data_IF_476991040995
#
_entry.id   IF_476991040995
#
_cell.length_a   1.000
_cell.length_b   1.000
_cell.length_c   1.000
_cell.angle_alpha   90.00
_cell.angle_beta   90.00
_cell.angle_gamma   90.00
#
_symmetry.space_group_name_H-M   'P 1'
#
loop_
_entity.id
_entity.type
_entity.pdbx_description
1 polymer ?
#
# COMPACT_ATOMS: atom_id res chain seq x y z
N UNK A 1 -23.11 -40.84 -41.74
CA UNK A 1 -22.36 -39.59 -42.69
C UNK A 1 -23.08 -37.86 -41.27
N UNK A 2 -21.99 -37.44 -42.08
CA UNK A 2 -21.67 -36.07 -40.90
C UNK A 2 -21.83 -34.60 -42.72
N UNK A 3 -22.76 -34.00 -42.47
CA UNK A 3 -22.97 -33.07 -42.67
C UNK A 3 -22.23 -32.02 -42.38
N UNK A 4 -21.51 -31.29 -43.36
CA UNK A 4 -20.66 -29.67 -42.87
C UNK A 4 -21.61 -28.93 -43.06
N UNK A 5 -21.57 -27.89 -42.00
CA UNK A 5 -21.57 -26.78 -42.10
C UNK A 5 -20.69 -25.46 -41.96
N UNK A 6 -19.91 -25.61 -43.39
CA UNK A 6 -19.07 -24.13 -43.08
C UNK A 6 -19.97 -23.00 -44.13
N UNK A 7 -19.86 -21.79 -43.08
CA UNK A 7 -20.64 -20.75 -43.55
C UNK A 7 -19.50 -19.48 -43.19
N UNK A 8 -18.94 -18.91 -44.05
CA UNK A 8 -17.80 -17.63 -44.04
C UNK A 8 -18.83 -16.87 -44.24
N UNK A 9 -18.94 -15.78 -43.25
CA UNK A 9 -19.25 -14.66 -42.57
C UNK A 9 -18.44 -13.67 -42.54
N UNK A 10 -18.04 -13.03 -43.49
CA UNK A 10 -17.47 -11.79 -44.03
C UNK A 10 -17.51 -10.84 -42.09
N UNK A 11 -15.93 -10.60 -42.35
CA UNK A 11 -15.29 -9.19 -41.89
C UNK A 11 -16.35 -7.91 -41.10
N UNK A 12 -16.49 -8.52 -40.28
CA UNK A 12 -16.98 -7.18 -39.03
C UNK A 12 -15.91 -6.94 -38.18
N UNK A 13 -15.41 -6.04 -38.35
CA UNK A 13 -14.27 -5.45 -37.36
C UNK A 13 -14.82 -4.69 -36.29
N UNK A 14 -15.11 -4.87 -35.30
CA UNK A 14 -15.17 -3.45 -34.19
C UNK A 14 -15.07 -4.45 -33.24
N UNK A 15 -13.92 -3.76 -32.59
CA UNK A 15 -12.69 -3.97 -31.31
C UNK A 15 -14.26 -3.98 -30.13
N UNK A 16 -13.83 -4.77 -28.95
CA UNK A 16 -14.26 -4.72 -27.77
C UNK A 16 -13.20 -4.97 -26.53
N UNK A 17 -12.08 -3.91 -26.02
CA UNK A 17 -11.02 -4.09 -25.53
C UNK A 17 -11.46 -5.06 -24.69
N UNK A 18 -10.38 -5.62 -24.38
CA UNK A 18 -10.42 -6.66 -22.83
C UNK A 18 -10.65 -6.08 -21.54
N UNK A 19 -11.84 -6.80 -20.79
CA UNK A 19 -11.52 -6.55 -19.45
C UNK A 19 -11.21 -7.50 -18.77
N UNK A 20 -9.46 -7.38 -18.31
CA UNK A 20 -8.72 -8.28 -17.58
C UNK A 20 -8.67 -7.79 -15.73
N UNK A 21 -9.76 -8.54 -15.07
CA UNK A 21 -9.97 -8.19 -13.94
C UNK A 21 -8.37 -8.66 -13.22
N UNK A 22 -7.68 -7.76 -12.80
CA UNK A 22 -6.59 -8.08 -12.22
C UNK A 22 -7.30 -8.12 -10.72
N UNK A 23 -6.79 -9.27 -10.38
CA UNK A 23 -7.37 -10.01 -9.46
C UNK A 23 -5.74 -9.11 -8.56
N UNK A 24 -6.60 -8.53 -7.08
CA UNK A 24 -5.16 -8.11 -6.35
C UNK A 24 -4.58 -9.39 -5.99
N UNK A 25 -3.31 -9.69 -6.40
CA UNK A 25 -2.47 -10.46 -5.81
C UNK A 25 -1.96 -9.50 -4.93
N UNK A 26 -2.45 -10.27 -3.65
CA UNK A 26 -2.09 -9.84 -2.46
C UNK A 26 -0.54 -9.79 -2.59
N UNK A 27 0.27 -8.36 -2.61
CA UNK A 27 1.75 -8.24 -1.75
C UNK A 27 2.10 -8.72 -0.91
N UNK A 28 2.74 -9.70 -1.26
CA UNK A 28 3.43 -9.93 -0.11
C UNK A 28 4.50 -8.81 0.24
N UNK A 29 4.06 -8.09 0.97
CA UNK A 29 4.54 -6.70 1.90
C UNK A 29 6.19 -7.48 1.93
N UNK A 30 7.01 -6.85 1.46
CA UNK A 30 8.66 -7.50 1.50
C UNK A 30 8.92 -7.28 3.28
N UNK A 31 8.79 -8.23 3.71
CA UNK A 31 8.88 -8.37 5.19
C UNK A 31 10.07 -8.00 5.66
N UNK A 32 10.80 -7.11 5.58
CA UNK A 32 12.32 -6.60 5.92
C UNK A 32 12.26 -5.00 6.63
N UNK A 33 11.16 -4.24 7.04
CA UNK A 33 11.14 -2.88 7.31
C UNK A 33 11.76 -3.11 8.63
N UNK A 34 13.08 -3.45 9.32
CA UNK A 34 13.56 -3.09 10.55
C UNK A 34 13.81 -1.51 11.08
N UNK A 35 12.69 -1.40 11.88
CA UNK A 35 13.09 -0.71 13.26
C UNK A 35 14.78 -0.21 13.28
N UNK A 36 14.49 0.67 13.71
CA UNK A 36 16.37 1.19 14.10
C UNK A 36 17.31 0.84 12.92
N UNK A 37 16.95 0.75 11.63
CA UNK A 37 17.38 0.45 10.45
C UNK A 37 17.81 1.92 9.82
N UNK A 38 16.45 2.53 9.77
CA UNK A 38 16.46 3.97 9.44
C UNK A 38 15.98 5.12 10.18
N UNK A 39 16.68 5.77 10.27
CA UNK A 39 16.74 7.18 11.09
C UNK A 39 15.78 7.70 10.99
N UNK A 40 15.03 7.68 9.20
CA UNK A 40 14.90 8.32 8.61
C UNK A 40 12.88 7.59 8.69
N UNK A 41 12.95 6.72 8.93
CA UNK A 41 11.21 5.71 9.13
C UNK A 41 11.40 5.83 11.00
N UNK A 42 12.36 5.91 11.64
CA UNK A 42 12.30 5.57 12.87
C UNK A 42 11.40 7.42 13.25
N UNK A 43 12.03 8.42 12.71
CA UNK A 43 11.52 9.70 13.12
C UNK A 43 9.79 9.63 12.51
N UNK A 44 10.01 9.04 11.52
CA UNK A 44 8.41 9.14 10.35
C UNK A 44 7.69 8.34 11.39
N UNK A 45 7.84 7.40 12.32
CA UNK A 45 7.04 5.98 12.99
C UNK A 45 6.77 7.33 14.27
N UNK A 46 7.44 7.97 15.26
CA UNK A 46 7.75 8.78 15.92
C UNK A 46 7.09 9.55 16.11
N UNK A 47 7.18 10.53 15.07
CA UNK A 47 5.76 11.23 14.58
C UNK A 47 4.21 11.05 14.61
N UNK A 48 4.40 10.37 13.73
CA UNK A 48 2.60 9.57 13.62
C UNK A 48 2.56 9.38 14.96
N UNK A 49 2.93 8.50 15.96
CA UNK A 49 2.68 7.93 17.29
C UNK A 49 2.56 9.36 18.33
N UNK A 50 2.96 10.27 17.95
CA UNK A 50 3.06 11.78 18.86
C UNK A 50 1.85 12.24 18.80
N UNK A 51 1.57 12.32 17.26
CA UNK A 51 0.84 13.52 16.32
C UNK A 51 -0.85 12.42 16.33
N UNK A 52 -0.40 11.49 15.99
CA UNK A 52 -1.87 10.68 15.36
C UNK A 52 -2.08 9.53 16.14
N UNK A 53 -1.21 9.34 17.43
CA UNK A 53 -1.41 7.97 18.00
C UNK A 53 -2.73 7.56 18.98
N UNK A 54 -3.19 8.62 19.73
CA UNK A 54 -4.59 8.23 19.76
C UNK A 54 -5.68 8.60 18.76
N UNK A 55 -5.82 8.51 17.48
CA UNK A 55 -6.39 7.80 16.63
C UNK A 55 -6.42 6.45 16.58
N UNK A 56 -7.47 6.37 15.58
CA UNK A 56 -7.64 4.50 15.41
C UNK A 56 -7.85 4.26 13.80
N UNK A 57 -7.46 2.97 13.63
CA UNK A 57 -7.20 2.18 12.21
C UNK A 57 -8.07 1.12 12.80
N UNK A 58 -9.01 1.11 12.25
CA UNK A 58 -10.26 0.06 12.94
C UNK A 58 -10.44 -0.53 14.09
N UNK A 59 -9.87 -1.27 15.00
CA UNK A 59 -9.78 -1.44 16.73
C UNK A 59 -8.40 -1.62 17.01
N UNK A 60 -7.52 -0.44 16.18
CA UNK A 60 -6.22 -0.18 16.07
C UNK A 60 -5.93 1.25 16.82
N UNK A 61 -5.18 1.46 17.90
CA UNK A 61 -4.46 2.67 18.09
C UNK A 61 -3.53 2.87 17.50
N UNK A 62 -3.29 3.90 17.05
CA UNK A 62 -2.18 4.13 15.52
C UNK A 62 -0.68 4.29 16.50
N UNK A 63 -0.69 4.40 17.73
CA UNK A 63 0.59 4.17 18.60
C UNK A 63 0.94 2.73 18.37
N UNK A 64 -0.32 1.62 18.77
CA UNK A 64 0.52 0.24 18.82
C UNK A 64 1.01 -0.42 17.90
N UNK A 65 0.48 0.03 16.26
CA UNK A 65 1.41 -0.20 15.51
C UNK A 65 2.33 0.50 14.59
N UNK A 66 2.59 1.98 15.41
CA UNK A 66 4.45 2.52 15.04
C UNK A 66 5.35 2.03 16.22
N UNK A 67 4.99 1.84 17.19
CA UNK A 67 5.65 1.52 18.61
C UNK A 67 5.51 -0.20 18.39
N UNK A 68 4.64 -0.59 17.97
CA UNK A 68 4.96 -2.21 18.13
C UNK A 68 4.46 -2.87 19.40
N UNK A 69 3.65 -2.14 20.29
CA UNK A 69 3.49 -2.76 21.67
C UNK A 69 2.70 -3.85 21.87
N UNK A 70 1.44 -3.69 20.85
CA UNK A 70 0.71 -4.62 21.63
C UNK A 70 -0.38 -5.00 20.12
N UNK A 71 0.32 -4.71 18.86
CA UNK A 71 -0.51 -5.68 18.05
C UNK A 71 -0.36 -6.92 16.94
N UNK A 72 -1.30 -7.56 16.73
CA UNK A 72 -0.60 -8.97 16.22
C UNK A 72 0.39 -8.52 15.31
N UNK A 73 1.83 -8.96 15.12
CA UNK A 73 2.76 -8.66 14.13
C UNK A 73 2.28 -8.64 12.90
N UNK A 74 1.58 -9.41 12.27
CA UNK A 74 0.74 -9.08 10.77
C UNK A 74 0.43 -7.68 10.50
N UNK A 75 -0.62 -7.29 11.66
CA UNK A 75 -0.62 -5.54 11.11
C UNK A 75 0.11 -4.53 11.50
N UNK A 76 1.07 -4.57 12.51
CA UNK A 76 2.29 -4.21 12.67
C UNK A 76 3.29 -4.27 11.77
N UNK A 77 3.43 -4.97 11.10
CA UNK A 77 4.12 -5.22 9.98
C UNK A 77 4.09 -4.65 8.62
N UNK A 78 2.89 -5.06 8.23
CA UNK A 78 1.69 -4.45 7.12
C UNK A 78 2.01 -2.52 7.47
N UNK A 79 1.52 -1.86 8.50
CA UNK A 79 1.48 -1.16 8.66
C UNK A 79 3.04 -0.44 8.78
N UNK A 80 4.12 -1.20 8.78
CA UNK A 80 5.47 -0.13 9.23
C UNK A 80 6.19 -0.21 7.29
N UNK A 81 5.55 -1.43 6.96
CA UNK A 81 5.51 -1.67 5.52
C UNK A 81 5.00 -0.32 4.95
N UNK A 82 3.81 -0.35 4.74
CA UNK A 82 3.17 0.75 4.24
C UNK A 82 3.24 2.48 4.44
N UNK A 83 4.02 2.17 5.43
CA UNK A 83 4.21 3.94 5.97
C UNK A 83 5.57 3.76 5.56
N UNK A 84 6.81 3.07 5.27
CA UNK A 84 7.94 3.19 4.97
C UNK A 84 7.74 3.68 3.20
N UNK A 85 6.83 2.41 2.75
CA UNK A 85 6.29 2.86 0.95
C UNK A 85 6.01 4.25 0.93
N UNK A 86 5.63 4.81 1.77
CA UNK A 86 4.83 5.81 1.66
C UNK A 86 5.82 7.24 1.84
N UNK A 87 6.35 6.98 3.02
CA UNK A 87 7.53 7.95 3.21
C UNK A 87 8.71 7.74 2.51
N UNK A 88 9.29 7.09 1.65
CA UNK A 88 10.10 7.19 0.45
C UNK A 88 9.27 7.14 -0.84
N UNK A 89 8.58 7.23 -0.91
CA UNK A 89 7.26 7.47 -2.07
C UNK A 89 7.38 6.96 -3.16
N UNK A 90 7.13 5.52 -2.49
CA UNK A 90 7.47 4.06 -3.78
C UNK A 90 5.78 3.89 -3.70
N UNK A 91 4.83 4.73 -2.62
CA UNK A 91 3.41 4.63 -2.87
C UNK A 91 2.79 6.12 -3.09
N UNK A 92 1.97 6.41 -3.28
CA UNK A 92 1.29 7.92 -3.28
C UNK A 92 0.67 7.60 -1.96
N UNK A 93 0.20 9.04 -1.31
CA UNK A 93 -1.08 9.27 -0.55
C UNK A 93 -2.47 8.40 -0.62
N UNK A 94 -3.04 8.84 -1.85
CA UNK A 94 -3.83 7.48 -2.23
C UNK A 94 -4.07 6.02 -2.35
N UNK A 95 -3.08 5.81 -2.52
CA UNK A 95 -2.31 4.77 -2.58
C UNK A 95 -2.80 3.84 -1.23
N UNK A 96 -1.86 4.27 -0.67
CA UNK A 96 -1.83 4.41 0.99
C UNK A 96 -2.79 4.33 1.98
N UNK A 97 -4.08 5.28 1.69
CA UNK A 97 -5.20 5.23 2.07
C UNK A 97 -6.28 3.83 1.52
N UNK A 98 -5.86 3.38 0.40
CA UNK A 98 -6.27 2.16 -0.37
C UNK A 98 -6.07 0.95 -0.38
N UNK A 99 -4.72 0.98 0.50
CA UNK A 99 -4.08 -0.12 0.80
C UNK A 99 -4.34 -0.64 2.53
N UNK A 100 -4.08 0.92 2.85
CA UNK A 100 -4.69 0.19 4.59
C UNK A 100 -6.02 0.38 4.84
N UNK A 101 -6.94 1.06 3.94
CA UNK A 101 -8.56 0.98 4.28
C UNK A 101 -8.92 -0.72 3.74
N UNK A 102 -7.99 -1.34 2.49
CA UNK A 102 -8.56 -2.93 2.50
C UNK A 102 -8.09 -3.65 3.31
N UNK A 103 -6.97 -3.67 3.72
CA UNK A 103 -6.09 -4.46 4.61
C UNK A 103 -6.73 -4.24 6.36
N UNK A 104 -6.73 -3.28 6.75
CA UNK A 104 -7.60 -3.38 7.91
C UNK A 104 -9.22 -3.38 8.23
N UNK A 105 -9.40 -3.02 6.65
CA UNK A 105 -11.02 -2.72 6.88
C UNK A 105 -11.56 -1.73 7.19
N UNK A 106 -11.46 -0.72 7.00
CA UNK A 106 -11.71 0.71 7.47
C UNK A 106 -11.86 1.48 6.60
N UNK A 107 -12.98 1.79 5.98
CA UNK A 107 -13.21 2.77 5.38
C UNK A 107 -14.41 4.22 5.97
N UNK A 108 -14.76 4.08 7.27
CA UNK A 108 -15.02 4.82 7.71
C UNK A 108 -14.53 6.25 8.09
N UNK A 109 -15.23 7.46 8.52
CA UNK A 109 -14.75 8.46 8.29
C UNK A 109 -13.97 8.68 9.33
N UNK A 110 -13.92 7.79 10.14
CA UNK A 110 -12.63 8.07 11.58
C UNK A 110 -11.88 7.47 11.18
N UNK A 111 -11.37 6.11 10.25
CA UNK A 111 -9.92 5.88 9.65
C UNK A 111 -9.81 6.69 8.64
N UNK A 112 -10.70 7.29 7.62
CA UNK A 112 -9.92 8.31 6.73
C UNK A 112 -9.53 9.50 7.45
N UNK A 113 -9.88 10.20 8.52
CA UNK A 113 -9.15 11.58 9.40
C UNK A 113 -7.72 10.68 9.59
N UNK A 114 -7.96 9.07 10.43
CA UNK A 114 -6.72 8.75 10.58
C UNK A 114 -5.30 8.81 9.84
N UNK A 115 -6.14 8.37 8.69
CA UNK A 115 -4.93 8.38 7.39
C UNK A 115 -4.29 9.58 6.73
N UNK A 116 -5.63 10.42 6.27
CA UNK A 116 -4.87 11.84 6.68
C UNK A 116 -4.02 12.47 7.35
N UNK A 117 -4.14 12.07 8.79
CA UNK A 117 -3.04 12.56 10.06
C UNK A 117 -1.88 11.77 9.69
N UNK A 118 -1.92 10.72 9.44
CA UNK A 118 -0.65 10.40 8.88
C UNK A 118 0.19 10.42 8.04
N UNK A 119 -0.37 10.88 6.61
CA UNK A 119 -0.17 10.81 5.39
C UNK A 119 0.55 12.79 5.83
N UNK A 120 -0.15 13.50 6.67
CA UNK A 120 0.13 15.00 7.24
C UNK A 120 1.84 15.10 7.98
N UNK A 121 2.13 13.74 8.47
CA UNK A 121 3.44 13.69 9.18
C UNK A 121 4.53 13.85 7.69
N UNK A 122 4.52 13.26 6.77
CA UNK A 122 5.40 13.16 5.32
C UNK A 122 6.27 14.50 5.66
N UNK A 123 7.71 14.44 5.03
CA UNK A 123 8.23 15.67 5.04
C UNK A 123 7.87 15.89 3.70
N UNK A 124 8.29 17.77 3.62
CA UNK A 124 7.82 18.00 2.14
C UNK A 124 8.72 17.39 1.05
N UNK A 125 9.98 16.64 1.17
CA UNK A 125 11.04 15.88 0.39
C UNK A 125 10.89 14.72 0.50
N UNK A 126 10.64 13.66 0.07
CA UNK A 126 11.06 12.53 0.57
C UNK A 126 12.01 12.12 0.81
N UNK A 127 13.20 11.54 1.78
CA UNK A 127 14.32 11.17 2.04
C UNK A 127 14.78 9.96 0.71
N UNK A 128 16.13 9.80 0.38
CA UNK A 128 16.45 9.26 -0.60
C UNK A 128 16.14 7.46 0.47
N UNK A 129 15.60 6.60 -0.47
CA UNK A 129 15.42 5.39 -0.16
C UNK A 129 16.97 4.51 0.34
N UNK A 130 17.31 4.26 1.50
CA UNK A 130 18.97 3.60 2.01
C UNK A 130 18.79 2.25 0.87
N UNK A 131 19.97 2.15 1.04
CA UNK A 131 20.45 1.11 0.05
C UNK A 131 20.02 -0.57 0.62
N UNK A 132 19.91 -0.96 1.61
CA UNK A 132 19.11 -2.06 2.50
C UNK A 132 17.67 -2.18 1.92
N UNK A 133 17.04 -0.85 1.76
CA UNK A 133 15.46 -1.14 0.92
C UNK A 133 15.01 -1.24 -0.08
N UNK A 134 16.31 -1.32 -1.05
CA UNK A 134 16.22 -1.15 -2.69
C UNK A 134 15.91 -2.46 -3.20
N UNK A 135 16.44 -3.57 -2.45
CA UNK A 135 16.52 -4.99 -2.88
C UNK A 135 14.62 -5.42 -2.43
N UNK A 136 14.44 -4.76 -0.88
CA UNK A 136 12.59 -4.63 -0.62
C UNK A 136 12.17 -4.27 -1.45
N UNK A 137 12.22 -2.88 -1.67
CA UNK A 137 10.93 -2.55 -2.59
C UNK A 137 11.00 -2.48 -3.88
N UNK A 138 12.07 -3.31 -4.42
CA UNK A 138 11.95 -3.39 -6.35
C UNK A 138 11.25 -4.35 -6.48
N UNK A 139 11.05 -5.64 -5.25
CA UNK A 139 10.05 -6.78 -5.44
C UNK A 139 8.93 -6.50 -5.51
N UNK A 140 8.56 -5.38 -4.74
CA UNK A 140 7.39 -4.75 -5.34
C UNK A 140 6.90 -3.86 -6.47
N UNK A 141 5.73 -4.77 -7.57
CA UNK A 141 5.57 -4.17 -8.79
C UNK A 141 5.09 -2.68 -8.19
N UNK A 142 5.96 -1.72 -8.80
CA UNK A 142 5.97 -0.28 -8.49
C UNK A 142 4.37 -0.33 -9.35
N UNK A 143 3.63 0.62 -9.10
CA UNK A 143 2.78 0.82 -9.95
C UNK A 143 3.46 2.38 -10.92
N UNK A 144 4.09 2.01 -11.57
CA UNK A 144 4.70 3.32 -12.43
C UNK A 144 3.74 3.79 -12.96
N UNK A 145 2.97 4.58 -12.72
CA UNK A 145 2.36 5.93 -13.63
C UNK A 145 3.29 6.52 -13.89
N UNK A 146 3.02 5.55 -15.38
CA UNK A 146 3.77 6.63 -16.18
C UNK A 146 3.57 5.70 -17.56
N UNK A 147 2.71 6.08 -18.74
CA UNK A 147 2.62 6.18 -20.07
C UNK A 147 1.04 6.44 -20.25
#
# INVERSE_FOLDING_TARGET
MPAKFAVNLSRARLALAGLIVAFATSACAPDNFQLGKSKQLDAYLDRISQNCGAMFINSFQVWVLALGESADAGYQDYFIDQASMLLYGTITPDQYIADMSGYFDDMSPRGMKTYQCIIAQLPDQAPALPKAYRGVMKAVPQVSGND
#
